data_IF_428771450328
#
_entry.id   IF_428771450328
#
_cell.length_a   1.000
_cell.length_b   1.000
_cell.length_c   1.000
_cell.angle_alpha   90.00
_cell.angle_beta   90.00
_cell.angle_gamma   90.00
#
_symmetry.space_group_name_H-M   'P 1'
#
loop_
_entity.id
_entity.type
_entity.pdbx_description
1 polymer ?
#
# COMPACT_ATOMS: atom_id res chain seq x y z
N UNK A 1 -61.01 65.09 -35.06
CA UNK A 1 -62.10 65.18 -36.04
C UNK A 1 -60.99 64.11 -37.07
N UNK A 2 -61.21 62.90 -37.01
CA UNK A 2 -61.00 62.23 -38.37
C UNK A 2 -59.90 62.04 -39.33
N UNK A 3 -59.48 60.99 -39.17
CA UNK A 3 -58.14 59.95 -40.20
C UNK A 3 -58.08 58.80 -39.82
N UNK A 4 -57.31 58.49 -40.77
CA UNK A 4 -58.37 56.83 -41.55
C UNK A 4 -58.41 55.43 -41.39
N UNK A 5 -59.22 54.68 -41.74
CA UNK A 5 -58.86 53.44 -41.77
C UNK A 5 -57.28 52.53 -42.63
N UNK A 6 -57.09 51.67 -41.89
CA UNK A 6 -56.04 51.19 -42.67
C UNK A 6 -55.65 49.57 -42.38
N UNK A 7 -55.91 48.56 -43.44
CA UNK A 7 -56.22 47.40 -43.06
C UNK A 7 -54.86 47.00 -43.40
N UNK A 8 -54.42 45.74 -42.21
CA UNK A 8 -53.11 45.56 -41.88
C UNK A 8 -52.95 44.42 -42.14
N UNK A 9 -52.29 43.66 -43.26
CA UNK A 9 -51.85 41.75 -43.45
C UNK A 9 -50.72 41.66 -42.35
N UNK A 10 -51.39 40.89 -41.52
CA UNK A 10 -50.41 39.95 -40.87
C UNK A 10 -49.76 38.94 -41.11
N UNK A 11 -48.41 38.92 -41.77
CA UNK A 11 -47.48 37.74 -42.27
C UNK A 11 -47.12 37.07 -40.88
N UNK A 12 -47.55 35.50 -41.24
CA UNK A 12 -46.92 34.69 -40.10
C UNK A 12 -45.44 34.64 -39.78
N UNK A 13 -44.76 35.23 -38.36
CA UNK A 13 -43.29 35.06 -38.44
C UNK A 13 -43.15 33.81 -37.16
N UNK A 14 -43.15 32.63 -38.00
CA UNK A 14 -42.51 31.61 -36.61
C UNK A 14 -41.66 32.14 -36.23
N UNK A 15 -41.33 31.78 -35.03
CA UNK A 15 -40.11 31.71 -34.42
C UNK A 15 -39.04 30.34 -34.41
N UNK A 16 -37.86 30.78 -35.25
CA UNK A 16 -36.85 29.77 -35.46
C UNK A 16 -36.25 29.60 -34.27
N UNK A 17 -36.91 28.83 -33.49
CA UNK A 17 -36.08 28.28 -32.21
C UNK A 17 -34.73 27.44 -32.63
N UNK A 18 -33.80 28.03 -32.53
CA UNK A 18 -32.45 27.81 -32.42
C UNK A 18 -32.33 27.17 -31.21
N UNK A 19 -31.93 25.47 -31.11
CA UNK A 19 -32.02 24.73 -30.30
C UNK A 19 -30.34 24.44 -29.91
N UNK A 20 -29.71 25.38 -29.11
CA UNK A 20 -28.05 25.73 -28.72
C UNK A 20 -27.86 24.46 -27.84
N UNK A 21 -27.34 23.39 -28.76
CA UNK A 21 -26.81 22.07 -27.52
C UNK A 21 -25.81 22.62 -26.98
N UNK A 22 -25.79 22.40 -25.57
CA UNK A 22 -24.92 22.35 -24.68
C UNK A 22 -24.17 21.32 -23.71
N UNK A 23 -23.01 20.95 -23.64
CA UNK A 23 -22.48 19.47 -23.02
C UNK A 23 -21.92 19.59 -21.60
N UNK A 24 -22.00 19.41 -20.38
CA UNK A 24 -21.26 19.09 -19.16
C UNK A 24 -19.69 19.09 -19.23
N UNK A 25 -18.83 19.86 -19.36
CA UNK A 25 -17.25 19.68 -19.25
C UNK A 25 -16.83 19.34 -17.47
N UNK A 26 -16.66 18.49 -17.19
CA UNK A 26 -16.11 18.16 -15.59
C UNK A 26 -14.14 18.37 -15.99
N UNK A 27 -13.89 19.16 -15.13
CA UNK A 27 -12.50 18.74 -14.52
C UNK A 27 -12.13 18.20 -13.11
N UNK A 28 -11.65 17.84 -12.85
CA UNK A 28 -11.28 17.39 -11.53
C UNK A 28 -9.79 17.26 -10.71
N UNK A 29 -9.74 17.14 -10.06
CA UNK A 29 -8.19 17.01 -9.65
C UNK A 29 -7.87 17.39 -7.74
N UNK A 30 -6.96 17.12 -7.41
CA UNK A 30 -6.32 17.06 -6.08
C UNK A 30 -4.81 17.85 -6.16
N UNK A 31 -5.25 18.81 -5.16
CA UNK A 31 -3.83 19.14 -4.50
C UNK A 31 -3.41 19.02 -3.22
N UNK A 32 -2.09 18.24 -3.09
CA UNK A 32 -1.71 17.43 -1.86
C UNK A 32 -0.73 18.69 -1.27
N UNK A 33 -0.53 19.24 -0.51
CA UNK A 33 -0.04 20.54 0.23
C UNK A 33 1.06 20.11 0.73
N UNK A 34 1.36 18.96 1.09
CA UNK A 34 3.10 18.02 1.46
C UNK A 34 3.15 17.10 1.00
N UNK A 35 3.31 16.65 -0.20
CA UNK A 35 3.56 15.26 -0.70
C UNK A 35 5.09 14.64 0.11
N UNK A 36 5.05 13.17 0.28
CA UNK A 36 6.18 12.45 1.01
C UNK A 36 5.94 11.48 0.06
N UNK A 37 7.59 11.02 -0.65
CA UNK A 37 8.05 10.22 -1.12
C UNK A 37 8.47 9.16 -0.60
N UNK A 38 8.51 7.80 -0.87
CA UNK A 38 8.75 6.49 0.42
C UNK A 38 9.97 5.92 -1.27
N UNK A 39 10.77 5.21 -0.23
CA UNK A 39 12.11 4.85 -1.29
C UNK A 39 12.81 3.43 -0.35
N UNK A 40 12.82 2.21 -1.26
CA UNK A 40 13.38 1.24 -0.62
C UNK A 40 14.26 0.58 -1.24
N UNK A 41 15.71 0.64 -0.35
CA UNK A 41 16.88 -0.19 -1.01
C UNK A 41 16.80 -0.94 -1.91
N UNK A 42 17.82 -1.13 -2.92
CA UNK A 42 17.79 -2.20 -3.81
C UNK A 42 16.53 -2.32 -4.61
N UNK A 43 15.85 -1.75 -4.86
CA UNK A 43 14.69 -1.18 -5.44
C UNK A 43 13.53 -2.06 -4.72
N UNK A 44 13.21 -2.33 -3.68
CA UNK A 44 12.54 -3.19 -2.74
C UNK A 44 12.98 -4.73 -3.11
N UNK A 45 13.59 -5.30 -3.82
CA UNK A 45 13.71 -6.53 -4.03
C UNK A 45 14.75 -7.55 -2.74
N UNK A 46 13.86 -8.53 -2.66
CA UNK A 46 14.37 -9.75 -1.48
C UNK A 46 14.71 -10.58 -2.39
N UNK A 47 16.30 -11.13 -2.28
CA UNK A 47 16.20 -11.98 -3.47
C UNK A 47 17.35 -13.17 -2.18
N UNK A 48 16.46 -14.51 -2.14
CA UNK A 48 16.84 -15.85 -1.39
C UNK A 48 17.92 -16.64 -2.03
N UNK A 49 18.08 -16.10 -3.14
CA UNK A 49 19.23 -17.19 -4.45
C UNK A 49 18.57 -18.45 -4.75
N UNK A 50 19.62 -18.86 -5.31
CA UNK A 50 18.68 -19.99 -5.33
C UNK A 50 18.97 -20.89 -4.28
N UNK A 51 17.85 -22.00 -4.06
CA UNK A 51 17.09 -23.13 -2.97
C UNK A 51 17.28 -24.70 -3.81
N UNK A 52 17.98 -25.25 -2.83
CA UNK A 52 17.37 -27.24 -3.57
C UNK A 52 16.33 -27.71 -2.49
N UNK A 53 15.59 -28.82 -2.65
CA UNK A 53 14.94 -29.55 -1.73
C UNK A 53 15.76 -29.78 -0.08
N UNK A 54 17.04 -30.21 -0.42
CA UNK A 54 17.97 -30.47 0.55
C UNK A 54 17.91 -29.76 1.45
N UNK A 55 18.12 -28.09 1.18
CA UNK A 55 18.23 -26.63 1.77
C UNK A 55 16.72 -26.54 2.61
N UNK A 56 15.74 -27.49 2.60
CA UNK A 56 14.22 -27.30 3.05
C UNK A 56 14.36 -28.11 4.19
N UNK A 57 13.39 -27.81 5.14
CA UNK A 57 13.22 -28.97 6.11
C UNK A 57 11.93 -30.21 5.62
N UNK A 58 12.20 -31.43 6.07
CA UNK A 58 11.45 -32.36 5.05
C UNK A 58 9.86 -32.24 6.12
N UNK A 59 9.94 -31.84 7.82
CA UNK A 59 8.76 -32.50 7.95
C UNK A 59 8.51 -30.62 9.27
N UNK A 60 8.97 -29.49 9.15
CA UNK A 60 8.66 -28.93 9.01
C UNK A 60 9.17 -27.55 8.70
N UNK A 61 8.21 -26.04 8.90
CA UNK A 61 9.02 -24.59 7.89
C UNK A 61 10.26 -24.38 7.78
N UNK A 62 10.42 -24.53 7.04
CA UNK A 62 11.74 -23.37 6.68
C UNK A 62 11.99 -22.46 6.93
N UNK A 63 12.98 -21.36 8.18
CA UNK A 63 13.04 -20.02 8.20
C UNK A 63 14.34 -19.66 7.37
N UNK A 64 13.94 -19.03 6.58
CA UNK A 64 15.24 -18.50 5.61
C UNK A 64 16.08 -16.87 6.51
N UNK A 65 17.20 -16.83 6.29
CA UNK A 65 17.60 -15.85 7.37
C UNK A 65 17.05 -14.44 6.70
N UNK A 66 16.79 -13.56 7.79
CA UNK A 66 15.92 -11.89 7.33
C UNK A 66 16.51 -11.63 6.76
N UNK A 67 16.12 -11.01 5.43
CA UNK A 67 16.53 -10.14 4.63
C UNK A 67 16.19 -8.70 5.01
N UNK A 68 17.24 -7.82 4.82
CA UNK A 68 17.30 -6.36 5.10
C UNK A 68 16.72 -5.65 4.19
N UNK A 69 16.45 -4.42 4.09
CA UNK A 69 16.90 -3.02 3.45
C UNK A 69 16.24 -2.00 4.30
N UNK A 70 16.77 -1.17 3.59
CA UNK A 70 16.38 0.62 4.18
C UNK A 70 15.40 0.90 3.73
N UNK A 71 14.28 1.34 4.74
CA UNK A 71 13.32 2.15 4.26
C UNK A 71 13.70 3.70 4.52
N UNK A 72 12.78 4.76 3.63
CA UNK A 72 13.22 6.02 4.16
C UNK A 72 11.29 6.70 3.08
N UNK A 73 11.07 7.37 4.33
CA UNK A 73 9.76 8.71 3.47
C UNK A 73 10.93 10.05 3.82
N UNK A 74 10.13 10.76 2.84
CA UNK A 74 10.78 12.75 2.51
C UNK A 74 9.32 13.22 2.34
N UNK A 75 9.36 13.57 3.21
CA UNK A 75 7.67 14.93 2.87
C UNK A 75 8.66 16.47 2.74
N UNK A 76 7.53 16.94 2.23
CA UNK A 76 7.67 18.67 2.09
C UNK A 76 7.35 19.18 3.55
N UNK A 77 7.11 18.85 4.46
CA UNK A 77 6.80 19.56 5.80
C UNK A 77 6.15 18.52 6.52
N UNK A 78 5.86 18.61 7.90
CA UNK A 78 5.43 17.91 8.63
C UNK A 78 4.25 17.65 8.70
N UNK A 79 4.04 15.97 8.50
CA UNK A 79 3.03 15.26 8.06
C UNK A 79 2.77 14.07 8.80
N UNK A 80 0.93 13.90 8.86
CA UNK A 80 0.51 12.64 9.33
C UNK A 80 0.59 12.07 8.20
N UNK A 81 1.13 10.61 8.25
CA UNK A 81 0.75 9.47 7.41
C UNK A 81 0.76 7.85 8.33
N UNK A 82 0.38 7.61 7.50
CA UNK A 82 -0.06 5.76 8.05
C UNK A 82 0.66 4.95 6.96
N UNK A 83 1.08 3.56 6.98
CA UNK A 83 1.98 2.56 6.30
C UNK A 83 0.84 1.99 5.99
N UNK A 84 0.48 0.90 5.59
CA UNK A 84 0.14 -0.44 5.00
C UNK A 84 0.46 -1.30 3.83
N UNK A 85 0.52 -2.46 3.82
CA UNK A 85 0.60 -3.34 2.33
C UNK A 85 -0.34 -3.62 1.63
N UNK A 86 -0.24 -4.12 0.39
CA UNK A 86 -1.24 -5.07 -0.30
C UNK A 86 -0.15 -6.13 -0.58
N UNK A 87 -1.29 -7.22 0.06
CA UNK A 87 -0.46 -8.56 -1.02
C UNK A 87 -1.16 -9.27 -2.19
N UNK A 88 0.00 -8.49 -3.36
CA UNK A 88 -0.67 -8.81 -5.10
C UNK A 88 -0.30 -10.36 -4.82
N UNK A 89 -0.12 -11.45 -4.01
CA UNK A 89 -0.26 -12.47 -3.82
C UNK A 89 -1.20 -13.16 -2.94
N UNK A 90 -2.27 -12.64 -2.68
CA UNK A 90 -3.26 -12.83 -1.78
C UNK A 90 -4.28 -13.72 -1.34
N UNK A 91 -4.26 -14.60 -0.64
CA UNK A 91 -4.21 -15.78 -0.37
C UNK A 91 -2.94 -17.30 -0.70
N UNK A 92 -2.39 -16.83 -0.99
CA UNK A 92 -1.20 -17.75 -1.00
C UNK A 92 -0.02 -18.04 -0.04
N UNK A 93 -0.59 -16.94 0.86
CA UNK A 93 0.08 -17.21 2.89
C UNK A 93 -0.53 -18.89 3.47
N UNK A 94 0.83 -19.60 3.85
CA UNK A 94 0.43 -20.75 3.92
C UNK A 94 0.79 -21.00 5.27
N UNK A 95 1.40 -20.22 6.23
CA UNK A 95 1.68 -20.21 7.59
C UNK A 95 0.76 -19.64 8.46
N UNK A 96 0.70 -18.13 8.19
CA UNK A 96 0.04 -16.79 9.23
C UNK A 96 -0.69 -16.37 7.78
N UNK A 97 -2.15 -16.31 7.92
CA UNK A 97 -2.95 -15.20 7.02
C UNK A 97 -2.76 -13.54 6.91
N UNK A 98 -2.05 -13.27 8.37
CA UNK A 98 -1.61 -11.59 8.61
C UNK A 98 -0.20 -11.55 7.69
N UNK A 99 0.24 -12.51 7.18
CA UNK A 99 1.62 -12.28 6.05
C UNK A 99 1.09 -12.65 4.58
N UNK A 100 2.00 -12.13 4.11
CA UNK A 100 2.21 -12.09 2.81
C UNK A 100 2.36 -13.44 2.00
N UNK A 101 1.37 -13.69 0.87
CA UNK A 101 1.86 -15.21 -0.01
C UNK A 101 3.03 -15.14 -0.78
N UNK A 102 3.47 -15.87 -0.91
CA UNK A 102 4.57 -16.65 -1.54
C UNK A 102 4.35 -17.32 -2.96
N UNK A 103 3.09 -17.27 -3.41
CA UNK A 103 2.80 -17.63 -4.75
C UNK A 103 2.72 -19.19 -4.24
N UNK A 104 2.57 -19.90 -5.09
CA UNK A 104 2.36 -21.55 -5.38
C UNK A 104 2.88 -22.42 -6.62
N UNK A 105 3.36 -23.78 -5.92
CA UNK A 105 3.45 -24.62 -7.02
C UNK A 105 2.35 -24.77 -8.19
N UNK A 106 3.20 -25.52 -9.34
CA UNK A 106 2.38 -25.73 -10.89
C UNK A 106 1.25 -26.54 -10.07
N UNK A 107 1.21 -27.44 -9.26
CA UNK A 107 0.21 -28.27 -8.42
C UNK A 107 -0.81 -27.80 -7.47
N UNK A 108 -0.42 -26.30 -7.13
CA UNK A 108 -1.61 -25.43 -6.00
C UNK A 108 -1.28 -25.61 -4.87
N UNK A 109 0.12 -26.10 -4.77
CA UNK A 109 0.45 -25.94 -2.92
C UNK A 109 0.86 -24.40 -2.33
N UNK A 110 0.97 -23.95 -1.62
CA UNK A 110 0.92 -23.06 -1.18
C UNK A 110 2.48 -22.78 -0.56
N UNK A 111 3.57 -22.13 -0.96
CA UNK A 111 5.37 -22.29 -0.87
C UNK A 111 5.44 -22.11 0.51
N UNK A 112 4.67 -20.79 0.96
CA UNK A 112 4.81 -19.73 2.53
C UNK A 112 4.52 -18.93 2.63
N UNK A 113 4.93 -18.25 3.59
CA UNK A 113 4.74 -16.64 3.75
C UNK A 113 5.76 -15.80 4.24
N UNK A 114 5.68 -14.37 4.04
CA UNK A 114 6.10 -13.52 3.96
C UNK A 114 6.49 -12.53 5.53
N UNK A 115 6.50 -12.16 6.22
CA UNK A 115 5.76 -11.06 6.94
C UNK A 115 6.90 -9.86 7.40
N UNK A 116 6.51 -8.46 7.02
CA UNK A 116 7.16 -7.49 7.27
C UNK A 116 7.49 -6.44 8.68
N UNK A 117 8.36 -6.31 9.22
CA UNK A 117 8.90 -5.30 10.22
C UNK A 117 9.56 -4.68 10.26
N UNK A 118 8.99 -3.25 10.85
CA UNK A 118 10.07 -1.85 11.08
C UNK A 118 10.93 -1.80 12.37
N UNK A 119 12.18 -1.87 12.18
CA UNK A 119 12.98 -1.73 13.42
C UNK A 119 13.74 -0.17 13.25
N UNK A 120 14.43 0.16 14.35
CA UNK A 120 15.17 1.50 14.64
C UNK A 120 14.80 2.46 13.61
N UNK A 121 13.74 2.87 14.07
CA UNK A 121 12.64 4.20 13.35
C UNK A 121 13.45 5.47 13.81
N UNK A 122 13.99 6.16 12.89
CA UNK A 122 14.83 7.25 13.35
C UNK A 122 13.97 8.37 12.64
N UNK A 123 13.50 9.63 13.03
CA UNK A 123 12.35 10.36 12.42
C UNK A 123 12.74 11.90 12.55
N UNK A 124 13.26 12.74 11.89
CA UNK A 124 13.61 13.77 12.22
C UNK A 124 14.86 13.82 13.40
N UNK A 125 15.36 13.15 12.74
CA UNK A 125 16.86 12.76 13.45
C UNK A 125 16.75 12.36 15.32
N UNK A 126 15.50 12.02 15.12
CA UNK A 126 15.36 11.25 16.36
C UNK A 126 14.59 10.12 16.78
N UNK A 127 14.91 9.09 17.36
CA UNK A 127 14.50 7.84 17.57
C UNK A 127 13.17 7.91 18.04
N UNK A 128 12.03 7.03 17.04
CA UNK A 128 10.45 6.71 17.60
C UNK A 128 10.04 5.50 17.79
N UNK A 129 9.31 5.31 18.23
CA UNK A 129 8.70 3.81 18.18
C UNK A 129 7.46 3.63 16.80
N UNK A 130 8.01 2.33 16.55
CA UNK A 130 6.32 1.93 15.53
C UNK A 130 4.92 1.88 16.52
N UNK A 131 3.89 2.44 15.84
CA UNK A 131 3.08 1.92 16.17
C UNK A 131 1.71 1.47 15.52
N UNK A 132 1.09 0.57 15.55
CA UNK A 132 -0.44 0.05 14.99
C UNK A 132 -1.36 0.78 16.07
N UNK A 133 -2.13 0.05 14.60
CA UNK A 133 -4.09 0.16 14.65
C UNK A 133 -4.63 -1.24 13.75
N UNK A 134 -5.32 -1.67 14.66
CA UNK A 134 -6.23 -2.69 13.50
C UNK A 134 -7.32 -2.26 13.25
N UNK A 135 -8.14 -0.64 13.75
CA UNK A 135 -9.26 -0.24 14.29
C UNK A 135 -9.49 0.73 13.34
N UNK A 136 -8.78 0.95 12.13
CA UNK A 136 -8.57 1.74 10.98
C UNK A 136 -8.04 3.55 11.72
N UNK A 137 -7.31 3.66 12.72
CA UNK A 137 -6.88 4.61 13.49
C UNK A 137 -7.19 5.11 14.84
N UNK A 138 -8.45 4.18 15.49
CA UNK A 138 -9.16 4.66 16.61
C UNK A 138 -8.22 4.09 18.09
N UNK A 139 -7.64 2.93 17.82
CA UNK A 139 -6.74 2.90 19.07
C UNK A 139 -5.19 2.23 18.65
N UNK A 140 -4.23 2.98 19.36
CA UNK A 140 -2.64 2.77 18.83
C UNK A 140 -2.00 1.90 19.63
N UNK A 141 -1.37 1.12 19.30
CA UNK A 141 -0.19 0.06 19.95
C UNK A 141 1.17 -0.16 20.02
N UNK A 142 2.33 -0.36 20.27
CA UNK A 142 3.27 -0.26 20.17
C UNK A 142 3.70 -1.71 19.50
N UNK A 143 4.14 -1.31 17.94
CA UNK A 143 4.50 -3.22 17.34
C UNK A 143 4.97 -2.57 16.38
N UNK A 144 5.91 -3.48 15.99
CA UNK A 144 7.03 -3.39 14.48
C UNK A 144 6.45 -4.02 13.27
N UNK A 145 4.95 -4.71 13.22
CA UNK A 145 4.24 -5.28 12.24
C UNK A 145 4.25 -4.15 11.07
N UNK A 146 4.37 -4.63 9.98
CA UNK A 146 4.03 -3.75 8.58
C UNK A 146 3.44 -4.76 8.20
N UNK A 147 2.35 -4.72 7.70
CA UNK A 147 1.32 -5.50 6.69
C UNK A 147 -0.22 -5.07 6.25
N UNK A 148 -0.44 -5.90 6.09
CA UNK A 148 -2.35 -5.47 5.40
C UNK A 148 -3.29 -5.67 6.64
N UNK A 149 -2.65 -6.05 7.45
CA UNK A 149 -3.89 -6.58 8.69
C UNK A 149 -3.92 -4.98 9.42
N UNK A 150 -3.25 -3.92 9.67
CA UNK A 150 -3.24 -2.82 10.67
C UNK A 150 -2.51 -1.66 9.55
N UNK A 151 -3.08 -0.40 10.24
CA UNK A 151 -2.45 1.03 10.18
C UNK A 151 -1.08 0.68 10.62
N UNK A 152 0.23 1.04 10.16
CA UNK A 152 1.62 1.15 10.87
C UNK A 152 1.63 2.71 10.96
N UNK A 153 2.09 3.70 11.88
CA UNK A 153 2.65 4.54 12.12
C UNK A 153 3.53 4.87 13.00
N UNK A 154 3.90 6.32 13.66
CA UNK A 154 5.39 6.40 14.34
C UNK A 154 4.51 7.35 15.90
N UNK A 155 5.59 6.69 17.00
CA UNK A 155 5.40 7.84 18.12
C UNK A 155 6.41 8.10 18.28
N UNK A 156 6.46 9.40 19.37
CA UNK A 156 7.52 9.27 20.19
C UNK A 156 7.67 8.40 21.23
N UNK A 157 9.11 8.45 21.89
CA UNK A 157 9.73 6.76 22.25
C UNK A 157 9.11 6.52 23.64
N UNK A 158 9.30 7.93 23.88
CA UNK A 158 8.74 8.20 25.51
C UNK A 158 7.71 8.25 25.79
N UNK A 159 6.75 8.99 24.67
CA UNK A 159 5.75 9.50 24.68
C UNK A 159 4.16 8.40 24.47
N UNK A 160 2.91 8.52 24.75
CA UNK A 160 1.89 8.15 24.43
C UNK A 160 1.80 7.13 22.79
N UNK A 161 1.44 6.04 23.19
CA UNK A 161 0.88 5.59 21.70
C UNK A 161 0.15 6.81 20.38
N UNK A 162 0.63 7.45 20.13
CA UNK A 162 -0.11 8.91 19.13
C UNK A 162 0.57 9.03 18.02
N UNK A 163 -0.05 9.00 16.73
CA UNK A 163 0.64 9.67 15.67
C UNK A 163 1.42 10.45 15.84
N UNK A 164 2.72 10.90 15.39
CA UNK A 164 3.54 12.33 15.86
C UNK A 164 3.38 12.83 13.67
N UNK A 165 3.44 13.78 13.61
CA UNK A 165 3.96 14.51 12.27
C UNK A 165 5.38 14.34 11.96
N UNK A 166 5.91 13.88 10.97
CA UNK A 166 6.98 13.77 10.17
C UNK A 166 7.57 14.28 9.45
N UNK A 167 8.55 15.18 9.40
CA UNK A 167 9.27 15.40 7.63
C UNK A 167 10.30 14.33 7.59
N UNK A 168 10.70 13.49 7.92
CA UNK A 168 11.94 12.83 7.16
C UNK A 168 11.44 11.10 8.24
N UNK A 169 11.90 10.22 7.54
CA UNK A 169 11.60 8.96 8.07
C UNK A 169 12.63 7.75 7.69
N UNK A 170 13.56 7.36 8.64
CA UNK A 170 14.27 6.19 8.50
C UNK A 170 14.23 5.19 8.57
N UNK A 171 14.02 4.11 8.51
CA UNK A 171 13.85 2.21 9.05
C UNK A 171 14.66 1.53 8.89
N UNK A 172 15.09 0.16 9.28
CA UNK A 172 15.41 -0.84 8.93
C UNK A 172 14.07 -1.54 8.58
N UNK A 173 13.66 -1.85 7.20
CA UNK A 173 12.78 -3.08 6.74
C UNK A 173 13.60 -4.34 6.35
N UNK A 174 12.61 -5.48 7.57
CA UNK A 174 13.18 -6.47 7.53
C UNK A 174 11.63 -7.61 7.12
N UNK A 175 12.47 -8.52 6.30
CA UNK A 175 11.38 -9.82 5.78
C UNK A 175 11.70 -11.04 6.39
N UNK A 176 10.90 -11.38 6.65
CA UNK A 176 11.05 -12.90 7.76
C UNK A 176 10.20 -14.05 6.48
N UNK A 177 11.12 -14.60 5.74
CA UNK A 177 10.32 -15.75 4.83
C UNK A 177 10.38 -17.17 5.31
N UNK A 178 9.58 -16.95 5.66
CA UNK A 178 9.58 -19.06 5.94
C UNK A 178 8.42 -20.08 5.11
N UNK A 179 8.97 -20.91 4.48
CA UNK A 179 8.92 -22.18 3.40
C UNK A 179 7.99 -23.14 3.86
N UNK A 180 6.92 -23.84 3.53
CA UNK A 180 6.37 -25.04 4.50
C UNK A 180 7.16 -26.16 4.51
N UNK A 181 6.66 -27.27 5.17
CA UNK A 181 7.82 -28.14 4.86
C UNK A 181 7.87 -28.69 3.23
N UNK A 182 9.24 -29.47 2.91
CA UNK A 182 9.25 -29.86 2.13
C UNK A 182 8.31 -31.37 1.09
N UNK A 183 7.89 -31.95 2.27
CA UNK A 183 6.93 -32.62 2.21
C UNK A 183 5.57 -32.43 1.64
N UNK A 184 5.07 -31.19 1.82
CA UNK A 184 3.82 -30.14 1.74
C UNK A 184 4.24 -29.94 -0.12
N UNK A 185 5.62 -30.00 -0.48
CA UNK A 185 5.62 -29.60 -1.89
C UNK A 185 5.82 -30.21 -3.23
N UNK A 186 5.50 -30.36 -3.54
CA UNK A 186 5.80 -31.20 -5.23
C UNK A 186 7.07 -30.78 -5.72
N UNK A 187 8.37 -30.56 -5.77
CA UNK A 187 9.42 -30.13 -5.66
C UNK A 187 10.26 -30.91 -7.03
N UNK A 188 9.40 -31.01 -8.43
CA UNK A 188 10.29 -31.75 -9.46
C UNK A 188 10.75 -30.87 -10.70
N UNK A 189 10.35 -29.74 -10.42
CA UNK A 189 11.34 -28.50 -11.23
C UNK A 189 11.36 -27.51 -10.48
N UNK A 190 12.46 -26.37 -11.03
CA UNK A 190 12.43 -25.01 -10.16
C UNK A 190 10.78 -24.27 -10.06
N UNK A 191 10.74 -23.74 -8.93
CA UNK A 191 9.36 -23.26 -8.68
C UNK A 191 9.95 -21.97 -7.92
N UNK A 192 9.71 -20.75 -8.55
CA UNK A 192 9.89 -19.58 -7.87
C UNK A 192 8.95 -19.30 -6.80
N UNK A 193 10.15 -18.64 -5.80
CA UNK A 193 9.75 -17.74 -4.77
C UNK A 193 8.93 -16.38 -5.12
N UNK A 194 7.60 -16.39 -5.69
CA UNK A 194 6.58 -15.41 -5.94
C UNK A 194 6.47 -14.66 -4.77
N UNK A 195 6.60 -13.99 -3.95
CA UNK A 195 6.09 -13.03 -3.03
C UNK A 195 6.32 -11.68 -3.41
N UNK A 196 5.10 -10.97 -3.77
CA UNK A 196 5.16 -9.48 -4.22
C UNK A 196 3.70 -8.95 -3.16
N UNK A 197 4.58 -7.63 -2.77
CA UNK A 197 3.63 -6.87 -1.51
C UNK A 197 3.79 -5.40 -2.44
N UNK A 198 3.25 -5.18 -2.34
CA UNK A 198 2.84 -2.99 -2.47
C UNK A 198 2.76 -2.09 -1.44
N UNK A 199 4.36 -1.08 -1.14
CA UNK A 199 3.58 -0.77 -0.07
C UNK A 199 3.09 0.76 -0.53
N UNK A 200 1.76 0.80 1.06
CA UNK A 200 1.02 2.21 0.62
C UNK A 200 1.67 2.82 2.15
N UNK A 201 1.70 4.21 1.48
CA UNK A 201 2.21 5.26 2.23
C UNK A 201 0.21 6.30 2.21
N UNK A 202 -0.73 6.71 3.31
CA UNK A 202 -1.53 7.42 3.46
C UNK A 202 -1.68 8.68 4.41
N UNK A 203 -1.99 9.53 4.08
CA UNK A 203 -1.93 10.54 4.66
C UNK A 203 -3.27 10.82 5.27
N UNK A 204 -3.32 11.34 6.71
CA UNK A 204 -4.30 11.58 7.73
C UNK A 204 -4.57 12.62 8.06
#
# INVERSE_FOLDING_TARGET
MDRPTLAFLLAALAPGAFAASSTDLSVSGTITPRACTSVLSNGGVIDHGKMTSKDLQPSSPTRLDAAEMRFEVQCEGETFFTLTTVDNRAGTSAINPRHHGLGMTAEKEKLGSVAFSLFDPVADDKPVKVITSSNGGANWSASIYLGHEALTSFAALDGPNTPIALKTLNARLRAFTIIVPATDLTLLDEVPLDGQATLQLKYL
#
